data_IF_325582901317
#
_entry.id   IF_325582901317
#
_cell.length_a   1.000
_cell.length_b   1.000
_cell.length_c   1.000
_cell.angle_alpha   90.00
_cell.angle_beta   90.00
_cell.angle_gamma   90.00
#
_symmetry.space_group_name_H-M   'P 1'
#
loop_
_entity.id
_entity.type
_entity.pdbx_description
1 polymer ?
#
# COMPACT_ATOMS: atom_id res chain seq x y z
N UNK A 1 -3.62 -9.86 -12.46
CA UNK A 1 -1.97 -10.24 -13.44
C UNK A 1 -1.45 -9.06 -12.18
N UNK A 2 0.15 -9.05 -11.98
CA UNK A 2 0.50 -9.40 -11.19
C UNK A 2 0.46 -7.40 -10.33
N UNK A 3 -0.16 -7.88 -9.24
CA UNK A 3 0.86 -6.68 -8.02
C UNK A 3 2.08 -6.88 -7.51
N UNK A 4 3.03 -5.96 -7.69
CA UNK A 4 3.96 -5.98 -7.23
C UNK A 4 3.87 -5.61 -5.61
N UNK A 5 3.97 -5.90 -4.01
CA UNK A 5 4.07 -6.01 -2.91
C UNK A 5 4.74 -6.82 -2.19
N UNK A 6 5.46 -7.01 -1.17
CA UNK A 6 6.26 -7.56 0.20
C UNK A 6 5.56 -8.81 0.61
N UNK A 7 5.73 -10.28 0.20
CA UNK A 7 5.45 -11.27 0.38
C UNK A 7 4.68 -11.71 1.89
N UNK A 8 5.83 -10.74 2.77
CA UNK A 8 5.36 -10.41 4.10
C UNK A 8 3.85 -9.50 4.68
N UNK A 9 3.33 -8.92 3.65
CA UNK A 9 2.35 -8.25 3.97
C UNK A 9 1.14 -9.26 4.01
N UNK A 10 0.23 -9.41 5.45
CA UNK A 10 -0.76 -10.27 5.30
C UNK A 10 -2.25 -10.06 4.29
N UNK A 11 -2.18 -9.56 3.89
CA UNK A 11 -3.31 -9.19 2.84
C UNK A 11 -2.49 -9.94 1.95
N UNK A 12 -1.44 -10.26 1.39
CA UNK A 12 -1.18 -11.24 0.25
C UNK A 12 -1.73 -12.75 0.50
N UNK A 13 -2.02 -13.88 1.99
CA UNK A 13 -2.63 -15.01 1.87
C UNK A 13 -3.77 -14.62 1.84
N UNK A 14 -5.13 -13.44 1.73
CA UNK A 14 -6.00 -13.67 1.66
C UNK A 14 -6.14 -12.82 -0.30
N UNK A 15 -5.45 -12.07 -1.01
CA UNK A 15 -5.54 -12.19 -2.35
C UNK A 15 -5.34 -13.78 -2.77
N UNK A 16 -4.27 -13.97 -2.43
CA UNK A 16 -4.01 -15.30 -3.00
C UNK A 16 -5.54 -16.68 -3.04
N UNK A 17 -6.00 -16.53 -1.99
CA UNK A 17 -7.58 -17.08 -1.55
C UNK A 17 -8.57 -16.95 -3.03
N UNK A 18 -8.33 -15.63 -3.12
CA UNK A 18 -9.17 -14.80 -4.01
C UNK A 18 -9.00 -14.76 -5.49
N UNK A 19 -7.92 -15.54 -5.64
CA UNK A 19 -7.38 -16.32 -7.33
C UNK A 19 -6.59 -14.82 -7.82
N UNK A 20 -6.52 -13.90 -6.74
CA UNK A 20 -5.51 -12.38 -7.39
C UNK A 20 -4.16 -13.31 -7.00
N UNK A 21 -3.58 -12.91 -8.26
CA UNK A 21 -2.32 -12.96 -8.36
C UNK A 21 -1.53 -12.06 -8.16
N UNK A 22 -0.36 -12.55 -7.19
CA UNK A 22 0.81 -11.68 -6.14
C UNK A 22 1.95 -12.14 -7.08
N UNK A 23 2.50 -10.91 -7.81
CA UNK A 23 3.94 -11.47 -8.59
C UNK A 23 5.04 -11.37 -7.16
N UNK A 24 5.90 -12.42 -7.76
CA UNK A 24 7.57 -12.23 -6.91
C UNK A 24 8.08 -11.68 -8.36
N UNK A 25 9.08 -10.78 -7.39
CA UNK A 25 10.29 -9.72 -7.97
C UNK A 25 10.71 -10.46 -9.09
N UNK A 26 11.03 -11.77 -9.32
CA UNK A 26 11.71 -12.68 -9.97
C UNK A 26 10.70 -13.10 -11.48
N UNK A 27 9.52 -12.70 -11.56
CA UNK A 27 8.39 -13.36 -12.55
C UNK A 27 7.98 -11.85 -13.33
N UNK A 28 8.73 -10.59 -12.62
CA UNK A 28 8.18 -9.59 -13.23
C UNK A 28 8.73 -8.82 -14.53
N UNK A 29 10.04 -9.35 -14.46
CA UNK A 29 11.26 -9.25 -15.26
C UNK A 29 10.94 -9.34 -16.59
N UNK A 30 10.11 -10.12 -17.00
CA UNK A 30 9.52 -10.74 -18.12
C UNK A 30 8.92 -10.03 -19.01
N UNK A 31 8.02 -8.75 -18.64
CA UNK A 31 7.28 -7.74 -19.24
C UNK A 31 8.02 -6.77 -19.47
N UNK A 32 8.05 -6.05 -20.83
CA UNK A 32 8.64 -5.02 -21.13
C UNK A 32 7.72 -3.97 -21.04
N UNK A 33 6.67 -3.80 -20.30
CA UNK A 33 6.45 -3.34 -19.94
C UNK A 33 6.75 -2.14 -18.45
N UNK A 34 7.04 -0.63 -18.48
CA UNK A 34 7.48 0.12 -17.38
C UNK A 34 6.45 -0.75 -15.89
N UNK A 35 6.61 -0.73 -14.77
CA UNK A 35 5.54 -1.25 -13.35
C UNK A 35 5.50 0.57 -13.36
N UNK A 36 4.14 0.64 -12.83
CA UNK A 36 3.36 2.14 -12.46
C UNK A 36 3.63 2.16 -11.20
N UNK A 37 4.51 3.10 -10.37
CA UNK A 37 4.70 3.62 -9.02
C UNK A 37 3.18 3.99 -8.52
N UNK A 38 2.68 3.27 -7.22
CA UNK A 38 1.87 3.74 -6.53
C UNK A 38 2.36 3.79 -4.83
N UNK A 39 1.92 4.74 -4.50
CA UNK A 39 2.26 5.54 -2.88
C UNK A 39 0.43 5.80 -2.49
N UNK A 40 0.26 5.32 -1.19
CA UNK A 40 -0.50 4.93 -0.94
C UNK A 40 -0.24 5.54 0.66
N UNK A 41 -1.32 6.56 0.80
CA UNK A 41 -1.16 7.12 2.66
C UNK A 41 -2.23 6.67 2.95
N UNK A 42 -2.16 5.98 3.79
CA UNK A 42 -3.37 5.23 4.89
C UNK A 42 -3.74 5.82 6.06
N UNK A 43 -4.22 6.54 6.18
CA UNK A 43 -4.77 6.90 7.82
C UNK A 43 -5.75 6.54 8.21
N UNK A 44 -6.52 5.11 7.82
CA UNK A 44 -7.75 4.19 8.21
C UNK A 44 -7.20 3.93 9.66
N UNK A 45 -8.20 3.51 10.90
CA UNK A 45 -7.45 2.99 11.89
C UNK A 45 -7.34 1.19 11.86
N UNK A 46 -7.75 0.73 11.17
CA UNK A 46 -7.63 -0.56 10.06
C UNK A 46 -7.19 -0.85 9.23
N UNK A 47 -5.78 -0.40 9.15
CA UNK A 47 -4.91 -0.76 8.30
C UNK A 47 -4.89 -1.86 7.37
N UNK A 48 -4.75 -3.43 8.07
CA UNK A 48 -4.77 -4.25 7.63
C UNK A 48 -5.83 -4.56 6.58
N UNK A 49 -6.87 -4.34 7.19
CA UNK A 49 -8.06 -4.28 6.14
C UNK A 49 -8.56 -3.42 5.09
N UNK A 50 -7.89 -2.40 4.91
CA UNK A 50 -7.77 -0.95 4.36
C UNK A 50 -6.92 -1.47 3.21
N UNK A 51 -5.65 -2.26 3.14
CA UNK A 51 -4.84 -2.58 2.54
C UNK A 51 -5.55 -3.40 1.71
N UNK A 52 -5.77 -4.53 1.98
CA UNK A 52 -6.44 -5.93 1.44
C UNK A 52 -7.46 -5.02 0.64
N UNK A 53 -8.55 -4.38 1.15
CA UNK A 53 -9.56 -3.99 0.29
C UNK A 53 -8.64 -3.30 -1.10
N UNK A 54 -7.80 -2.00 -0.71
CA UNK A 54 -7.41 -1.54 -1.76
C UNK A 54 -6.47 -2.45 -3.26
N UNK A 55 -5.72 -3.41 -2.25
CA UNK A 55 -4.75 -3.96 -3.48
C UNK A 55 -5.90 -4.95 -3.98
N UNK A 56 -6.68 -5.79 -3.89
CA UNK A 56 -7.89 -5.96 -4.56
C UNK A 56 -8.53 -5.38 -5.29
N UNK A 57 -8.51 -4.05 -5.44
CA UNK A 57 -9.33 -3.30 -6.13
C UNK A 57 -8.24 -2.73 -7.64
N UNK A 58 -6.92 -2.58 -6.71
CA UNK A 58 -6.13 -2.45 -7.63
C UNK A 58 -5.57 -3.77 -8.29
N UNK A 59 -5.72 -4.72 -8.21
CA UNK A 59 -5.45 -6.26 -8.70
C UNK A 59 -6.20 -6.63 -9.54
N UNK A 60 -7.18 -5.68 -10.32
CA UNK A 60 -8.02 -5.96 -11.69
C UNK A 60 -7.95 -5.40 -12.44
N UNK A 61 -6.12 -5.01 -13.01
CA UNK A 61 -5.68 -4.76 -14.24
C UNK A 61 -4.97 -5.57 -14.56
N UNK A 62 -4.43 -5.42 -15.89
CA UNK A 62 -3.47 -5.91 -17.05
C UNK A 62 -1.71 -5.46 -16.37
N UNK A 63 -1.90 -4.26 -16.23
CA UNK A 63 -0.76 -3.24 -15.61
C UNK A 63 -0.37 -4.08 -14.45
N UNK A 64 1.30 -3.72 -14.77
CA UNK A 64 1.69 -4.09 -13.58
C UNK A 64 1.84 -3.25 -12.55
N UNK A 65 2.01 -3.22 -11.06
CA UNK A 65 1.64 -2.26 -10.30
C UNK A 65 2.91 -2.12 -9.25
N UNK A 66 3.65 -1.05 -8.73
CA UNK A 66 4.37 -1.24 -7.63
C UNK A 66 4.25 -0.04 -6.30
N UNK A 67 3.74 -0.80 -5.34
CA UNK A 67 2.46 -0.15 -4.65
C UNK A 67 3.60 -0.32 -3.36
N UNK A 68 3.53 0.95 -2.53
CA UNK A 68 4.48 1.49 -1.27
C UNK A 68 3.47 2.05 -0.40
N UNK A 69 3.24 1.43 1.15
CA UNK A 69 2.44 1.76 1.83
C UNK A 69 3.23 3.67 2.45
N UNK A 70 2.67 4.76 2.95
CA UNK A 70 2.99 5.71 3.52
C UNK A 70 1.99 5.98 4.71
N UNK A 71 3.03 6.25 5.91
CA UNK A 71 2.41 6.39 7.49
C UNK A 71 2.88 8.16 7.92
N UNK A 72 1.76 8.59 8.23
CA UNK A 72 2.45 10.10 9.07
C UNK A 72 3.17 9.60 10.39
N UNK A 73 4.51 10.09 10.11
CA UNK A 73 5.48 10.21 11.53
C UNK A 73 5.10 10.74 12.86
N UNK A 74 4.60 11.81 12.64
CA UNK A 74 3.20 12.21 13.88
C UNK A 74 2.36 11.34 14.70
N UNK A 75 1.81 10.49 14.32
CA UNK A 75 0.81 9.41 14.21
C UNK A 75 1.19 8.28 15.03
N UNK A 76 1.40 7.97 16.13
CA UNK A 76 1.76 6.32 16.57
C UNK A 76 0.22 6.11 16.71
N UNK A 77 -0.38 4.87 15.91
CA UNK A 77 -1.51 4.47 16.01
C UNK A 77 -1.39 3.21 17.18
N UNK A 78 -1.85 3.75 18.41
CA UNK A 78 -2.45 2.91 19.23
C UNK A 78 -2.52 1.20 19.30
N UNK A 79 -3.55 1.32 17.86
CA UNK A 79 -4.00 -0.30 17.73
C UNK A 79 -3.07 -1.36 16.86
N UNK A 80 -1.93 -0.80 15.89
CA UNK A 80 -1.35 -1.43 15.21
C UNK A 80 -0.04 -1.54 15.96
N UNK A 81 0.13 -3.23 15.98
CA UNK A 81 1.69 -3.96 16.10
C UNK A 81 2.69 -3.04 15.30
N UNK A 82 3.55 -2.37 16.31
CA UNK A 82 4.60 -1.82 15.83
C UNK A 82 5.98 -2.19 14.94
N UNK A 83 6.05 -3.64 14.61
CA UNK A 83 6.62 -4.30 14.03
C UNK A 83 5.98 -4.47 12.43
N UNK A 84 4.76 -4.47 12.26
CA UNK A 84 4.07 -4.24 10.65
C UNK A 84 4.61 -2.88 10.40
N UNK A 85 4.11 -1.76 10.81
CA UNK A 85 3.95 -0.79 10.61
C UNK A 85 5.57 -0.65 10.06
N UNK A 86 6.58 -0.43 10.62
CA UNK A 86 7.99 -0.68 10.61
C UNK A 86 8.52 -1.30 9.51
N UNK A 87 8.17 -2.93 8.96
CA UNK A 87 8.67 -3.41 7.97
C UNK A 87 7.78 -2.80 6.84
N UNK A 88 6.83 -2.02 6.45
CA UNK A 88 5.79 -1.94 5.37
C UNK A 88 6.16 -0.81 5.09
N UNK A 89 5.68 -0.38 6.10
CA UNK A 89 5.28 1.88 5.82
C UNK A 89 6.65 1.91 5.83
N UNK A 90 6.78 3.11 5.40
CA UNK A 90 7.83 4.32 5.10
C UNK A 90 7.43 5.65 5.72
N UNK A 91 8.14 6.28 5.84
CA UNK A 91 8.01 7.79 6.55
C UNK A 91 7.88 8.79 4.77
N UNK A 92 7.52 9.83 5.00
CA UNK A 92 7.19 10.79 4.09
C UNK A 92 8.90 11.23 3.78
N UNK A 93 9.50 11.14 4.65
CA UNK A 93 11.09 11.14 4.62
C UNK A 93 11.68 10.50 3.73
N UNK A 94 11.39 9.14 3.84
CA UNK A 94 11.94 7.77 2.94
C UNK A 94 11.66 7.98 1.49
N UNK A 95 10.58 8.98 1.07
CA UNK A 95 9.72 8.88 -0.16
C UNK A 95 9.74 10.13 -0.78
N UNK A 96 10.19 11.21 0.00
CA UNK A 96 10.41 12.66 -0.95
C UNK A 96 11.30 12.58 -2.17
N UNK A 97 11.84 12.12 -2.07
CA UNK A 97 12.80 12.08 -3.41
C UNK A 97 12.65 11.18 -4.64
N UNK A 98 11.80 10.49 -4.63
CA UNK A 98 10.73 9.44 -5.23
C UNK A 98 9.90 9.96 -6.19
N UNK A 99 9.57 9.73 -7.30
CA UNK A 99 8.45 9.71 -8.12
C UNK A 99 7.51 8.70 -8.34
N UNK A 100 6.15 8.85 -8.04
CA UNK A 100 5.29 7.76 -8.45
C UNK A 100 4.22 8.68 -9.37
N UNK A 101 3.58 7.31 -9.94
CA UNK A 101 2.71 7.57 -10.38
C UNK A 101 1.43 8.00 -10.22
N UNK A 102 0.58 7.66 -9.07
CA UNK A 102 -0.31 8.01 -8.42
C UNK A 102 -0.02 7.74 -7.07
N UNK A 103 -0.65 8.72 -6.32
CA UNK A 103 -1.32 8.84 -4.63
C UNK A 103 -2.68 8.82 -4.42
N UNK A 104 -2.81 7.42 -3.38
CA UNK A 104 -4.13 7.40 -3.00
C UNK A 104 -4.10 7.68 -1.64
N UNK A 105 -4.76 8.86 -1.44
CA UNK A 105 -4.96 9.34 0.13
C UNK A 105 -5.99 8.76 0.59
N UNK A 106 -6.19 7.35 1.32
CA UNK A 106 -7.65 6.97 2.16
C UNK A 106 -8.29 8.25 3.12
N UNK A 107 -9.63 7.94 3.41
CA UNK A 107 -10.06 8.36 4.27
C UNK A 107 -9.31 8.49 6.22
N UNK A 108 -10.27 9.32 6.53
CA UNK A 108 -9.64 9.27 8.25
C UNK A 108 -11.43 9.35 9.25
N UNK A 109 -10.67 8.62 9.99
CA UNK A 109 -12.07 9.18 11.34
C UNK A 109 -11.84 10.36 12.03
N UNK A 110 -11.66 11.52 11.34
CA UNK A 110 -11.08 13.01 11.73
C UNK A 110 -12.56 13.59 11.56
N UNK A 111 -13.72 13.22 10.52
CA UNK A 111 -14.65 13.92 10.19
C UNK A 111 -15.18 15.11 11.03
N UNK A 112 -15.26 15.37 12.51
CA UNK A 112 -15.47 16.09 13.80
C UNK A 112 -14.24 17.19 14.13
N UNK A 113 -13.17 16.79 13.45
CA UNK A 113 -12.34 17.96 14.00
C UNK A 113 -12.24 18.70 12.62
N UNK A 114 -11.65 20.15 12.97
CA UNK A 114 -11.71 21.25 12.28
C UNK A 114 -10.35 21.10 11.38
N UNK A 115 -9.96 21.80 10.27
CA UNK A 115 -8.91 21.42 9.64
C UNK A 115 -8.02 22.47 10.65
N UNK A 116 -6.81 22.39 10.71
CA UNK A 116 -5.47 23.52 11.15
C UNK A 116 -5.02 24.31 9.94
N UNK A 117 -5.57 25.61 9.78
CA UNK A 117 -4.87 26.10 8.59
C UNK A 117 -3.47 26.28 8.21
#
# INVERSE_FOLDING_TARGET
>A
MPIRIDKKLPAVEILRTENIFVMDDQRAAHQDIRPLKILILNLMPLKMVTETQLLRHLANTPLQLDIEFLYMESHQSKTTRSEHMKTFYKTFSEVQDQYFDGLIITGAPVEHLPFEE
#
